data_IF_757787623169
#
_entry.id   IF_757787623169
#
_cell.length_a   1.000
_cell.length_b   1.000
_cell.length_c   1.000
_cell.angle_alpha   90.00
_cell.angle_beta   90.00
_cell.angle_gamma   90.00
#
_symmetry.space_group_name_H-M   'P 1'
#
loop_
_entity.id
_entity.type
_entity.pdbx_description
1 polymer ?
#
# COMPACT_ATOMS: atom_id res chain seq x y z
N UNK A 1 -7.71 3.57 10.42
CA UNK A 1 -6.41 2.77 10.22
C UNK A 1 -5.57 3.48 9.13
N UNK A 2 -4.05 3.78 9.33
CA UNK A 2 -3.39 4.05 8.05
C UNK A 2 -2.80 3.31 7.22
N UNK A 3 -3.11 3.62 5.62
CA UNK A 3 -2.31 2.34 4.57
C UNK A 3 -1.44 1.41 5.23
N UNK A 4 -0.46 2.38 5.72
CA UNK A 4 1.09 2.16 5.59
C UNK A 4 1.04 0.75 7.04
N UNK A 5 0.15 1.28 7.69
CA UNK A 5 -0.31 0.37 9.04
C UNK A 5 -0.88 -1.00 8.40
N UNK A 6 -1.50 -0.90 7.38
CA UNK A 6 -2.37 -1.86 6.97
C UNK A 6 -1.76 -2.87 6.22
N UNK A 7 -0.96 -2.12 5.85
CA UNK A 7 0.20 -3.17 4.22
C UNK A 7 1.37 -3.77 5.55
N UNK A 8 1.59 -2.53 6.93
CA UNK A 8 2.62 -4.24 7.77
C UNK A 8 1.57 -5.15 8.40
N UNK A 9 0.57 -4.78 8.68
CA UNK A 9 -0.24 -6.20 8.89
C UNK A 9 0.10 -7.13 7.96
N UNK A 10 -0.74 -6.85 6.60
CA UNK A 10 -0.16 -7.57 5.88
C UNK A 10 0.33 -8.57 5.65
N UNK A 11 2.21 -7.80 5.99
CA UNK A 11 3.39 -8.16 5.41
C UNK A 11 3.02 -10.03 6.83
N UNK A 12 2.87 -8.99 8.06
CA UNK A 12 2.91 -10.19 9.51
C UNK A 12 1.68 -11.26 8.96
N UNK A 13 0.64 -11.22 8.67
CA UNK A 13 -0.25 -11.89 7.98
C UNK A 13 0.02 -13.04 7.24
N UNK A 14 1.04 -12.59 6.10
CA UNK A 14 2.00 -13.30 5.18
C UNK A 14 2.64 -14.31 5.66
N UNK A 15 3.81 -13.21 6.87
CA UNK A 15 4.41 -14.28 7.46
C UNK A 15 4.11 -15.42 8.00
N UNK A 16 2.86 -15.61 8.58
CA UNK A 16 2.29 -16.61 9.75
C UNK A 16 1.58 -17.47 8.87
N UNK A 17 0.86 -16.89 7.18
CA UNK A 17 -0.24 -17.84 6.88
C UNK A 17 0.98 -19.16 6.16
N UNK A 18 0.32 -20.23 6.66
CA UNK A 18 0.80 -21.46 6.35
C UNK A 18 -0.16 -21.99 4.85
N UNK A 19 -1.59 -21.99 4.74
CA UNK A 19 -2.44 -22.15 3.77
C UNK A 19 -1.96 -21.32 2.23
N UNK A 20 -1.72 -22.17 1.33
CA UNK A 20 -1.18 -21.48 -0.01
C UNK A 20 -2.84 -20.38 -0.63
N UNK A 21 -3.73 -20.74 -0.48
CA UNK A 21 -4.38 -20.10 -1.04
C UNK A 21 -4.68 -18.18 -0.03
N UNK A 22 -4.59 -19.10 1.79
CA UNK A 22 -5.19 -17.49 2.40
C UNK A 22 -3.41 -16.83 1.59
N UNK A 23 -2.25 -17.70 2.02
CA UNK A 23 -1.04 -16.37 1.30
C UNK A 23 -1.38 -16.12 -0.28
N UNK A 24 -2.15 -16.61 -0.92
CA UNK A 24 -2.12 -16.08 -2.28
C UNK A 24 -3.25 -14.83 -2.15
N UNK A 25 -4.38 -14.99 -1.26
CA UNK A 25 -5.14 -13.91 -0.92
C UNK A 25 -4.63 -12.29 -0.58
N UNK A 26 -3.94 -12.85 0.69
CA UNK A 26 -3.17 -11.59 1.55
C UNK A 26 -2.06 -11.22 0.22
N UNK A 27 -1.61 -12.10 -0.51
CA UNK A 27 -0.38 -11.18 -1.66
C UNK A 27 -1.40 -9.91 -2.38
N UNK A 28 -2.19 -10.74 -2.90
CA UNK A 28 -3.26 -9.86 -3.72
C UNK A 28 -3.84 -8.28 -3.35
N UNK A 29 -4.14 -8.46 -1.49
CA UNK A 29 -4.72 -7.63 -1.23
C UNK A 29 -3.48 -6.60 -0.72
N UNK A 30 -2.28 -7.27 -0.33
CA UNK A 30 -1.03 -6.61 -0.30
C UNK A 30 -0.47 -5.34 -1.27
N UNK A 31 -0.53 -6.29 -2.83
CA UNK A 31 -0.13 -5.70 -3.87
C UNK A 31 -1.38 -4.30 -4.05
N UNK A 32 -2.71 -4.53 -4.03
CA UNK A 32 -3.65 -3.48 -4.03
C UNK A 32 -3.45 -2.32 -3.06
N UNK A 33 -3.26 -2.44 -1.65
CA UNK A 33 -2.74 -1.36 -0.94
C UNK A 33 -1.39 -0.88 -0.94
N UNK A 34 -0.57 -1.88 -2.12
CA UNK A 34 0.86 -0.75 -2.53
C UNK A 34 0.65 0.11 -3.19
N UNK A 35 -0.61 -0.46 -4.37
CA UNK A 35 -0.47 0.02 -5.38
C UNK A 35 -1.38 1.85 -4.65
N UNK A 36 -2.53 1.51 -4.08
CA UNK A 36 -3.10 3.18 -4.02
C UNK A 36 -2.39 3.87 -2.73
N UNK A 37 -1.53 3.03 -1.94
CA UNK A 37 -0.49 3.86 -1.32
C UNK A 37 1.15 4.93 -2.44
N UNK A 38 1.07 3.99 -3.48
CA UNK A 38 1.64 4.30 -4.72
C UNK A 38 1.10 5.50 -5.23
N UNK A 39 -0.04 5.27 -5.99
CA UNK A 39 -1.20 6.84 -6.53
C UNK A 39 -1.39 7.86 -5.02
N UNK A 40 -1.53 7.42 -3.89
CA UNK A 40 -1.34 8.34 -2.81
C UNK A 40 -0.32 9.68 -3.21
N UNK A 41 1.35 8.86 -2.76
CA UNK A 41 2.26 9.27 -2.88
C UNK A 41 2.82 10.40 -3.74
N UNK A 42 2.21 9.95 -5.24
CA UNK A 42 2.64 10.23 -6.29
C UNK A 42 1.07 11.73 -6.37
N UNK A 43 0.54 11.54 -6.15
CA UNK A 43 -0.26 12.76 -5.74
C UNK A 43 0.13 14.02 -5.29
N UNK A 44 0.39 13.53 -3.84
CA UNK A 44 0.48 14.64 -2.61
C UNK A 44 2.01 15.06 -3.61
N UNK A 45 3.33 14.39 -3.88
CA UNK A 45 4.43 14.63 -4.71
C UNK A 45 4.11 15.96 -5.77
N UNK A 46 2.92 15.06 -6.60
CA UNK A 46 2.60 16.16 -7.75
C UNK A 46 1.55 17.31 -6.82
N UNK A 47 1.47 17.65 -6.05
CA UNK A 47 0.58 18.81 -5.12
C UNK A 47 1.53 19.98 -4.83
N UNK A 48 2.66 19.32 -4.36
CA UNK A 48 3.51 19.95 -3.62
C UNK A 48 4.62 20.81 -4.85
N UNK A 49 4.87 20.09 -6.01
CA UNK A 49 5.25 20.84 -7.01
C UNK A 49 4.40 22.13 -7.81
N UNK A 50 3.00 22.30 -7.05
CA UNK A 50 2.34 23.39 -7.58
C UNK A 50 2.27 24.78 -7.59
N UNK A 51 3.68 25.36 -7.54
CA UNK A 51 4.53 26.87 -7.39
C UNK A 51 3.97 27.19 -8.77
N UNK A 52 3.07 28.59 -8.37
CA UNK A 52 3.19 28.94 -9.71
C UNK A 52 4.30 30.26 -9.70
N UNK A 53 5.22 29.84 -11.45
CA UNK A 53 6.23 30.80 -11.32
C UNK A 53 5.55 32.20 -11.46
N UNK A 54 5.33 33.07 -10.09
CA UNK A 54 5.75 34.42 -10.02
C UNK A 54 4.51 35.31 -10.94
#
# INVERSE_FOLDING_TARGET
>A
MLLEQHIEELHLELREAIDPVERREIEIELELACAELAVITAEQEGAIDAEPPF
#
